data_IF_256776518027
#
_entry.id   IF_256776518027
#
_cell.length_a   1.000
_cell.length_b   1.000
_cell.length_c   1.000
_cell.angle_alpha   90.00
_cell.angle_beta   90.00
_cell.angle_gamma   90.00
#
_symmetry.space_group_name_H-M   'P 1'
#
loop_
_entity.id
_entity.type
_entity.pdbx_description
1 polymer ?
#
# COMPACT_ATOMS: atom_id res chain seq x y z
N UNK A 1 -12.53 -10.02 -8.17
CA UNK A 1 -11.91 -9.03 -8.90
C UNK A 1 -10.95 -8.14 -8.31
N UNK A 2 -9.76 -7.19 -9.15
CA UNK A 2 -9.24 -6.24 -8.77
C UNK A 2 -10.11 -5.03 -8.94
N UNK A 3 -9.29 -4.24 -7.61
CA UNK A 3 -10.01 -2.88 -7.26
C UNK A 3 -9.43 -1.86 -7.52
N UNK A 4 -7.69 -1.99 -8.58
CA UNK A 4 -7.11 -1.24 -7.92
C UNK A 4 -7.49 -0.98 -9.99
N UNK A 5 -6.65 0.55 -10.10
CA UNK A 5 -6.51 0.66 -11.62
C UNK A 5 -5.28 -0.26 -12.67
N UNK A 6 -6.19 -0.62 -13.77
CA UNK A 6 -5.04 -1.57 -14.55
C UNK A 6 -4.00 -0.30 -15.45
N UNK A 7 -2.94 -1.23 -15.91
CA UNK A 7 -2.39 -0.18 -17.11
C UNK A 7 -3.58 -0.23 -18.24
N UNK A 8 -3.46 0.84 -18.84
CA UNK A 8 -4.23 0.80 -20.57
C UNK A 8 -5.82 1.47 -19.87
N UNK A 9 -6.26 1.22 -18.64
CA UNK A 9 -7.66 1.70 -18.24
C UNK A 9 -7.77 3.56 -18.37
N UNK A 10 -9.02 3.72 -18.90
CA UNK A 10 -8.76 4.95 -19.09
C UNK A 10 -9.98 5.57 -18.05
N UNK A 11 -9.31 6.65 -17.45
CA UNK A 11 -10.03 7.26 -15.90
C UNK A 11 -10.47 8.81 -16.42
N UNK A 12 -12.03 9.07 -16.12
CA UNK A 12 -12.36 10.40 -16.37
C UNK A 12 -11.97 11.07 -14.67
N UNK A 13 -11.97 12.59 -15.08
CA UNK A 13 -11.89 13.40 -13.67
C UNK A 13 -12.87 14.76 -14.30
N UNK A 14 -14.07 15.52 -13.35
CA UNK A 14 -14.85 16.47 -13.75
C UNK A 14 -13.70 17.52 -14.01
N UNK A 15 -13.84 18.19 -15.62
CA UNK A 15 -12.62 19.58 -15.30
C UNK A 15 -11.57 18.88 -16.06
N UNK A 16 -10.99 17.82 -16.08
CA UNK A 16 -9.75 17.85 -17.01
C UNK A 16 -9.99 16.51 -18.18
N UNK A 17 -9.08 16.60 -18.97
CA UNK A 17 -8.87 15.45 -20.18
C UNK A 17 -9.15 14.28 -19.38
N UNK A 18 -9.14 13.46 -20.26
CA UNK A 18 -9.53 12.13 -20.07
C UNK A 18 -7.53 11.33 -19.99
N UNK A 19 -7.75 10.19 -18.60
CA UNK A 19 -5.86 10.07 -18.37
C UNK A 19 -6.38 8.25 -18.71
N UNK A 20 -5.07 7.85 -19.52
CA UNK A 20 -4.86 6.18 -19.48
C UNK A 20 -4.23 6.16 -18.58
N UNK A 21 -4.39 4.91 -17.78
CA UNK A 21 -3.17 4.86 -16.16
C UNK A 21 -1.82 3.43 -17.39
N UNK A 22 -1.21 3.77 -16.51
CA UNK A 22 0.37 3.52 -17.16
C UNK A 22 0.98 2.56 -15.88
N UNK A 23 0.85 2.85 -14.67
CA UNK A 23 1.35 2.05 -13.66
C UNK A 23 1.06 2.61 -12.27
N UNK A 24 0.91 2.18 -11.28
CA UNK A 24 1.60 2.18 -9.92
C UNK A 24 2.87 2.45 -9.15
N UNK A 25 3.21 3.41 -9.08
CA UNK A 25 4.26 3.93 -8.36
C UNK A 25 4.08 3.38 -6.89
N UNK A 26 5.53 3.23 -5.91
CA UNK A 26 6.05 3.20 -4.86
C UNK A 26 7.21 4.20 -4.48
N UNK A 27 6.98 5.11 -3.82
CA UNK A 27 8.32 6.08 -3.79
C UNK A 27 9.15 6.53 -5.47
N UNK A 28 7.80 6.33 -6.22
CA UNK A 28 8.86 6.89 -7.54
C UNK A 28 9.32 5.51 -8.39
N UNK A 29 9.22 4.18 -7.70
CA UNK A 29 9.40 2.96 -8.55
C UNK A 29 8.50 2.71 -8.99
N UNK A 30 8.21 1.80 -10.47
CA UNK A 30 6.97 0.90 -10.72
C UNK A 30 6.87 -0.38 -9.47
N UNK A 31 5.26 -0.25 -9.03
CA UNK A 31 4.81 -1.16 -7.73
C UNK A 31 4.40 -2.20 -7.88
N UNK A 32 5.09 -3.20 -8.67
CA UNK A 32 3.75 -4.59 -9.11
C UNK A 32 3.66 -5.21 -8.13
N UNK A 33 3.59 -5.32 -6.64
CA UNK A 33 2.90 -5.74 -5.60
C UNK A 33 1.35 -5.81 -5.67
N UNK A 34 0.59 -4.81 -5.64
CA UNK A 34 -0.92 -4.98 -6.15
C UNK A 34 -1.18 -5.53 -7.34
N UNK A 35 -0.82 -5.55 -8.04
CA UNK A 35 -0.97 -6.72 -9.11
C UNK A 35 -0.32 -8.08 -8.86
N UNK A 36 0.46 -8.37 -8.35
CA UNK A 36 0.76 -10.11 -7.89
C UNK A 36 -0.04 -10.04 -7.02
N UNK A 37 -0.14 -9.74 -5.72
CA UNK A 37 -1.06 -9.82 -4.64
C UNK A 37 -1.72 -9.08 -3.81
N UNK A 38 -2.94 -8.73 -4.92
CA UNK A 38 -4.09 -7.91 -4.68
C UNK A 38 -4.91 -8.06 -3.17
N UNK A 39 -4.28 -9.48 -2.15
CA UNK A 39 -4.63 -9.61 -1.29
C UNK A 39 -4.27 -9.53 0.09
N UNK A 40 -2.89 -8.54 -0.20
CA UNK A 40 -1.90 -7.90 0.62
C UNK A 40 -2.38 -6.88 0.98
N UNK A 41 -2.57 -6.13 2.06
CA UNK A 41 -3.08 -5.19 3.26
C UNK A 41 -2.01 -3.79 2.67
N UNK A 42 -2.30 -3.06 1.82
CA UNK A 42 -1.70 -2.16 2.24
C UNK A 42 -2.65 -0.68 1.64
N UNK A 43 -1.88 0.22 1.98
CA UNK A 43 -3.15 1.84 1.98
C UNK A 43 -2.71 2.73 1.37
N UNK A 44 -3.47 2.78 0.38
CA UNK A 44 -3.04 3.29 -1.16
C UNK A 44 -3.62 5.13 -0.85
N UNK A 45 -4.04 5.42 0.09
CA UNK A 45 -4.00 6.78 0.98
C UNK A 45 -2.55 6.85 0.77
N UNK A 46 -1.19 6.49 1.31
CA UNK A 46 0.07 6.64 2.07
C UNK A 46 0.30 7.70 0.66
N UNK A 47 1.22 8.86 1.48
CA UNK A 47 2.13 9.42 0.52
C UNK A 47 3.23 8.97 -0.61
N UNK A 48 3.42 7.76 -0.22
CA UNK A 48 4.32 6.57 -0.72
C UNK A 48 3.88 6.45 -1.94
N UNK A 49 2.77 6.39 -2.33
CA UNK A 49 2.00 5.66 -3.20
C UNK A 49 1.44 6.42 -4.64
N UNK A 50 1.98 6.48 -5.44
CA UNK A 50 1.18 7.44 -6.53
C UNK A 50 0.90 6.21 -7.86
N UNK A 51 -0.03 7.07 -8.85
CA UNK A 51 -0.32 6.74 -9.87
C UNK A 51 0.66 7.51 -11.06
N UNK A 52 0.89 7.03 -12.48
CA UNK A 52 1.47 7.22 -13.42
C UNK A 52 0.73 7.07 -14.42
N UNK A 53 0.20 8.18 -14.80
CA UNK A 53 -1.17 8.25 -16.09
C UNK A 53 -0.43 9.23 -17.10
N UNK A 54 -1.34 9.14 -18.67
CA UNK A 54 -0.79 9.60 -19.68
C UNK A 54 -2.17 10.17 -20.06
N UNK A 55 -1.69 11.50 -20.26
CA UNK A 55 -3.06 12.50 -21.09
C UNK A 55 -3.16 12.13 -22.32
N UNK A 56 -4.90 11.55 -22.61
CA UNK A 56 -5.34 10.87 -24.22
C UNK A 56 -4.84 11.97 -24.91
N UNK A 57 -4.75 12.73 -24.91
CA UNK A 57 -4.75 14.46 -26.14
C UNK A 57 -3.00 14.73 -26.36
N UNK A 58 -2.38 14.44 -25.07
CA UNK A 58 -1.00 14.79 -25.18
C UNK A 58 -0.01 14.38 -24.88
N UNK A 59 -0.14 13.20 -25.20
CA UNK A 59 0.89 11.91 -24.56
C UNK A 59 1.93 12.59 -23.38
N UNK A 60 1.14 13.62 -22.83
CA UNK A 60 1.75 14.06 -21.03
C UNK A 60 1.81 12.97 -20.29
N UNK A 61 2.88 12.43 -19.85
CA UNK A 61 2.82 11.68 -18.38
C UNK A 61 3.02 12.61 -17.47
N UNK A 62 2.16 12.39 -16.32
CA UNK A 62 1.82 12.76 -15.38
C UNK A 62 1.57 11.94 -13.90
N UNK A 63 2.68 12.32 -12.88
CA UNK A 63 2.21 11.64 -11.55
C UNK A 63 1.61 12.06 -10.67
N UNK A 64 0.27 11.50 -10.18
CA UNK A 64 -0.68 11.94 -9.39
C UNK A 64 -0.59 10.61 -8.22
N UNK A 65 -0.83 11.47 -6.63
CA UNK A 65 -0.81 10.53 -5.90
C UNK A 65 -2.04 9.82 -6.01
N UNK A 66 -1.83 8.31 -5.71
CA UNK A 66 -2.69 7.26 -5.86
C UNK A 66 -3.98 7.22 -4.76
N UNK A 67 -4.37 7.72 -3.33
CA UNK A 67 -5.28 8.46 -2.82
C UNK A 67 -6.10 9.63 -3.46
N UNK A 68 -5.31 10.42 -4.32
CA UNK A 68 -6.17 11.53 -4.94
C UNK A 68 -6.96 11.19 -6.13
N UNK A 69 -6.00 10.24 -6.73
CA UNK A 69 -6.39 9.10 -8.17
C UNK A 69 -7.85 8.73 -8.40
N UNK A 70 -7.86 7.85 -6.93
CA UNK A 70 -8.80 7.26 -6.64
C UNK A 70 -9.96 7.83 -5.80
N UNK A 71 -9.98 9.07 -5.38
CA UNK A 71 -11.26 9.86 -5.22
C UNK A 71 -11.68 10.70 -6.07
N UNK A 72 -10.43 11.14 -7.04
CA UNK A 72 -11.62 12.23 -8.20
C UNK A 72 -11.59 11.71 -9.42
N UNK A 73 -10.73 10.72 -9.46
CA UNK A 73 -11.21 9.81 -11.04
C UNK A 73 -11.89 8.23 -11.23
N UNK A 74 -12.97 8.86 -12.06
CA UNK A 74 -14.26 7.14 -12.80
C UNK A 74 -13.57 6.57 -13.43
N UNK A 75 -13.22 5.68 -12.98
CA UNK A 75 -12.79 4.10 -14.52
C UNK A 75 -14.43 4.46 -15.34
N UNK A 76 -13.74 4.86 -16.72
CA UNK A 76 -14.64 4.60 -17.25
C UNK A 76 -15.36 3.07 -18.51
N UNK A 77 -14.31 2.46 -18.31
CA UNK A 77 -14.38 0.67 -18.76
C UNK A 77 -13.92 -0.01 -17.55
N UNK A 78 -13.80 -0.73 -16.83
CA UNK A 78 -12.54 -1.49 -16.36
C UNK A 78 -12.12 -2.17 -17.43
N UNK A 79 -11.05 -3.05 -17.85
CA UNK A 79 -10.60 -3.96 -17.92
C UNK A 79 -10.89 -5.12 -17.25
N UNK A 80 -12.04 -6.10 -17.66
CA UNK A 80 -12.23 -7.30 -17.00
C UNK A 80 -10.98 -8.62 -16.80
N UNK A 81 -10.35 -8.40 -18.66
CA UNK A 81 -9.09 -9.69 -18.38
C UNK A 81 -8.40 -8.92 -17.54
N UNK A 82 -7.87 -8.15 -17.20
CA UNK A 82 -6.35 -7.73 -16.90
C UNK A 82 -7.14 -7.45 -15.04
N UNK A 83 -8.15 -7.05 -14.88
CA UNK A 83 -8.52 -7.47 -13.32
C UNK A 83 -8.94 -8.81 -13.11
N UNK A 84 -8.83 -9.73 -13.72
CA UNK A 84 -8.95 -11.61 -13.93
C UNK A 84 -7.44 -11.64 -12.98
N UNK A 85 -7.56 -12.53 -12.07
CA UNK A 85 -7.06 -13.19 -11.16
C UNK A 85 -6.12 -13.99 -11.73
N UNK A 86 -6.56 -14.50 -13.07
CA UNK A 86 -5.24 -15.47 -13.34
C UNK A 86 -4.91 -15.56 -14.83
N UNK A 87 -5.19 -13.62 -15.47
CA UNK A 87 -4.38 -12.77 -16.09
C UNK A 87 -2.95 -12.15 -15.33
N UNK A 88 -3.06 -12.17 -14.27
CA UNK A 88 -2.02 -10.86 -13.77
C UNK A 88 -0.79 -11.09 -14.13
N UNK A 89 -0.27 -12.34 -14.74
CA UNK A 89 1.28 -12.51 -15.60
C UNK A 89 1.37 -11.52 -16.67
N UNK A 90 0.50 -11.47 -17.46
CA UNK A 90 -0.11 -10.56 -18.84
C UNK A 90 -0.02 -8.89 -17.84
N UNK A 91 -0.38 -8.49 -17.18
CA UNK A 91 -0.72 -7.40 -16.20
C UNK A 91 1.23 -6.62 -16.32
N UNK A 92 1.58 -8.07 -15.44
CA UNK A 92 3.27 -7.89 -14.95
C UNK A 92 4.14 -7.71 -15.64
N UNK A 93 3.88 -8.28 -16.95
CA UNK A 93 4.54 -8.19 -18.23
C UNK A 93 4.58 -7.22 -18.49
N UNK A 94 3.40 -6.69 -19.37
CA UNK A 94 3.54 -5.06 -19.65
C UNK A 94 3.77 -3.56 -18.40
N UNK A 95 3.91 -4.12 -18.00
CA UNK A 95 4.59 -3.51 -16.26
C UNK A 95 5.76 -3.27 -16.51
N UNK A 96 6.45 -4.71 -16.63
CA UNK A 96 8.11 -4.55 -16.96
C UNK A 96 8.73 -4.37 -18.12
N UNK A 97 7.48 -4.17 -18.96
CA UNK A 97 8.27 -3.89 -20.53
C UNK A 97 7.62 -2.39 -20.63
N UNK A 98 7.14 -1.72 -20.30
CA UNK A 98 6.18 -0.30 -20.21
C UNK A 98 7.63 0.64 -20.23
N UNK A 99 8.23 1.49 -21.73
CA UNK A 99 9.45 1.92 -21.55
C UNK A 99 9.70 3.01 -20.40
N UNK A 100 7.98 3.85 -20.05
CA UNK A 100 8.07 4.90 -19.40
C UNK A 100 8.29 4.13 -18.01
N UNK A 101 7.81 3.76 -17.46
CA UNK A 101 7.61 2.80 -16.56
C UNK A 101 9.26 2.43 -15.86
N UNK A 102 10.26 1.89 -17.33
CA UNK A 102 11.39 1.81 -16.80
C UNK A 102 12.35 2.88 -16.82
N UNK A 103 11.98 4.12 -17.47
CA UNK A 103 12.91 5.76 -17.08
C UNK A 103 12.52 6.31 -15.84
N UNK A 104 11.20 5.81 -15.38
CA UNK A 104 10.87 6.14 -13.94
C UNK A 104 11.47 5.49 -12.58
N UNK A 105 11.78 4.03 -13.02
CA UNK A 105 12.65 3.31 -12.07
C UNK A 105 14.25 3.65 -12.22
N UNK A 106 14.42 3.84 -13.68
CA UNK A 106 16.22 4.35 -13.39
C UNK A 106 16.30 5.55 -13.18
N UNK A 107 15.13 6.48 -12.72
CA UNK A 107 15.46 8.06 -12.28
C UNK A 107 15.42 7.76 -11.00
N UNK A 108 14.79 6.87 -10.02
CA UNK A 108 14.28 6.99 -8.93
C UNK A 108 15.16 5.73 -8.07
N UNK A 109 15.76 4.88 -8.89
CA UNK A 109 16.34 3.51 -8.26
C UNK A 109 17.09 3.56 -7.29
N UNK A 110 18.67 4.97 -7.16
CA UNK A 110 19.34 5.22 -6.77
C UNK A 110 18.94 6.38 -5.71
N UNK A 111 17.53 6.98 -5.62
CA UNK A 111 17.27 8.07 -5.19
C UNK A 111 16.37 7.09 -3.60
N UNK A 112 17.29 6.81 -2.67
CA UNK A 112 16.74 6.34 -1.57
C UNK A 112 16.40 7.84 -0.68
N UNK A 113 15.55 7.46 0.47
CA UNK A 113 15.48 8.85 1.05
C UNK A 113 16.08 7.71 1.86
N UNK A 114 17.53 8.24 2.74
CA UNK A 114 17.44 8.03 3.84
C UNK A 114 16.42 8.18 4.70
N UNK A 115 16.68 6.73 5.18
CA UNK A 115 15.36 6.29 6.11
C UNK A 115 15.30 7.92 7.08
N UNK A 116 14.10 8.12 6.96
CA UNK A 116 13.94 9.66 7.73
C UNK A 116 13.84 8.28 9.07
N UNK A 117 14.76 8.31 10.24
CA UNK A 117 15.45 8.04 11.48
C UNK A 117 14.11 8.67 12.05
N UNK A 118 12.94 8.80 12.48
CA UNK A 118 11.85 9.04 13.51
C UNK A 118 12.46 9.10 14.43
N UNK A 119 12.90 10.19 15.18
CA UNK A 119 13.70 10.35 16.59
C UNK A 119 12.93 9.49 17.04
N UNK A 120 14.01 8.26 17.74
CA UNK A 120 13.47 6.94 18.42
C UNK A 120 12.47 8.46 19.84
N UNK A 121 10.94 7.94 19.40
CA UNK A 121 10.26 8.35 20.50
C UNK A 121 10.83 8.35 21.99
N UNK A 122 10.92 9.21 22.99
CA UNK A 122 11.40 8.40 23.96
C UNK A 122 10.65 7.63 24.98
N UNK A 123 10.58 6.02 25.10
CA UNK A 123 9.66 5.79 25.81
C UNK A 123 9.69 6.20 27.24
N UNK A 124 8.59 7.08 27.47
CA UNK A 124 8.44 7.63 28.59
C UNK A 124 8.80 6.75 29.44
N UNK A 125 9.68 7.44 30.30
CA UNK A 125 10.61 6.24 31.51
C UNK A 125 9.53 5.85 32.26
N UNK A 126 9.51 4.69 32.17
CA UNK A 126 8.57 3.68 32.81
C UNK A 126 7.78 4.25 34.05
N UNK A 127 6.81 4.46 33.90
CA UNK A 127 6.00 4.92 35.64
C UNK A 127 6.61 3.80 36.69
N UNK A 128 7.30 3.66 37.41
CA UNK A 128 7.95 3.12 38.27
C UNK A 128 6.74 2.60 39.00
N UNK A 129 5.82 1.23 38.82
CA UNK A 129 5.39 0.75 39.79
C UNK A 129 5.57 0.46 41.34
N UNK A 130 4.66 1.43 41.72
CA UNK A 130 4.76 1.17 43.35
C UNK A 130 4.04 0.05 43.33
N UNK A 131 5.45 -0.32 44.59
CA UNK A 131 5.07 -1.85 44.91
C UNK A 131 3.76 -1.41 46.05
N UNK A 132 2.49 -2.17 45.94
CA UNK A 132 1.48 -2.09 46.98
C UNK A 132 1.65 -2.85 47.91
N UNK A 133 1.66 -2.23 48.95
CA UNK A 133 2.05 -3.55 50.48
C UNK A 133 1.33 -4.24 50.29
N UNK A 134 1.57 -5.87 49.95
CA UNK A 134 0.45 -7.19 50.40
C UNK A 134 0.41 -6.80 52.04
N UNK A 135 -1.08 -6.49 52.09
CA UNK A 135 -1.30 -7.58 53.24
C UNK A 135 -1.35 -8.97 53.03
N UNK A 136 -0.32 -9.55 53.57
CA UNK A 136 -0.18 -11.22 53.46
C UNK A 136 -1.95 -11.48 54.47
N UNK A 137 -2.43 -12.08 54.10
CA UNK A 137 -2.85 -13.51 55.02
C UNK A 137 -2.51 -14.64 54.41
N UNK A 138 -1.26 -15.55 54.81
CA UNK A 138 -1.16 -16.98 54.86
C UNK A 138 -2.28 -18.04 54.86
N UNK A 139 -2.91 -18.06 53.48
CA UNK A 139 -3.49 -19.35 53.10
C UNK A 139 -3.15 -20.07 52.39
N UNK A 140 -2.63 -21.44 53.44
CA UNK A 140 -2.04 -22.48 52.82
C UNK A 140 -3.31 -23.39 52.48
N UNK A 141 -3.07 -23.64 51.12
CA UNK A 141 -3.62 -24.52 50.14
C UNK A 141 -3.87 -25.89 51.18
N UNK A 142 -5.02 -26.62 52.09
CA UNK A 142 -4.60 -27.74 51.91
C UNK A 142 -4.63 -29.01 51.06
N UNK A 143 -3.84 -29.54 50.60
CA UNK A 143 -3.57 -30.60 49.44
C UNK A 143 -4.06 -32.06 50.12
N UNK A 144 -4.97 -31.97 50.81
CA UNK A 144 -5.66 -33.21 51.18
C UNK A 144 -6.72 -33.78 49.80
N UNK A 145 -6.22 -34.97 49.35
CA UNK A 145 -7.19 -35.19 48.20
C UNK A 145 -8.37 -36.63 48.61
N UNK A 146 -8.79 -35.76 50.03
CA UNK A 146 -9.94 -36.48 50.12
C UNK A 146 -11.26 -36.38 50.05
N UNK A 147 -11.40 -35.33 49.26
CA UNK A 147 -13.24 -35.13 48.86
C UNK A 147 -13.76 -35.76 47.49
N UNK A 148 -13.15 -36.24 47.11
CA UNK A 148 -13.13 -37.26 45.76
C UNK A 148 -13.70 -38.65 45.73
N UNK A 149 -14.29 -39.04 46.68
CA UNK A 149 -14.96 -40.75 46.89
C UNK A 149 -15.83 -40.26 47.42
#
# INVERSE_FOLDING_TARGET
MFDFPQPGEIYRCTGFPDVVVVGILAAGIPWDMPYRCPALAWNPYRRTYSILVRTENDDHFTEIPLGRFLQEFTCVKPDLFKRCRENRYAVLKEVTFDPELQKWRAKNIDIYQKDITTPKRTVPAARKWRDIPRADPEIKPDNSYRHYL
#
